data_IF_187480591402
#
_entry.id   IF_187480591402
#
_cell.length_a   1.000
_cell.length_b   1.000
_cell.length_c   1.000
_cell.angle_alpha   90.00
_cell.angle_beta   90.00
_cell.angle_gamma   90.00
#
_symmetry.space_group_name_H-M   'P 1'
#
loop_
_entity.id
_entity.type
_entity.pdbx_description
1 polymer ?
#
# COMPACT_ATOMS: atom_id res chain seq x y z
N UNK A 1 15.81 9.33 8.76
CA UNK A 1 14.63 10.18 8.96
C UNK A 1 13.25 9.39 8.77
N UNK A 2 12.00 9.25 9.30
CA UNK A 2 10.66 8.84 8.49
C UNK A 2 10.47 9.65 7.45
N UNK A 3 9.82 9.16 6.32
CA UNK A 3 8.99 9.07 5.24
C UNK A 3 8.01 8.88 5.69
N UNK A 4 6.89 9.54 5.42
CA UNK A 4 5.47 8.70 5.96
C UNK A 4 4.48 9.17 4.98
N UNK A 5 4.00 9.31 3.51
CA UNK A 5 3.44 9.13 2.67
C UNK A 5 1.71 8.71 2.59
N UNK A 6 1.11 9.07 2.54
CA UNK A 6 -0.37 8.77 2.04
C UNK A 6 -0.86 9.07 0.60
N UNK A 7 -1.57 8.01 -0.47
CA UNK A 7 -1.79 8.30 -1.26
C UNK A 7 -2.96 7.90 -1.50
N UNK A 8 -4.22 9.03 -1.31
CA UNK A 8 -5.31 8.95 -0.84
C UNK A 8 -6.32 8.68 -1.75
N UNK A 9 -5.48 8.88 -3.30
CA UNK A 9 -6.79 8.90 -4.37
C UNK A 9 -7.22 7.46 -4.54
N UNK A 10 -6.66 6.81 -4.45
CA UNK A 10 -7.70 5.39 -4.10
C UNK A 10 -8.55 4.89 -3.50
N UNK A 11 -8.59 5.47 -2.22
CA UNK A 11 -9.61 5.99 -1.64
C UNK A 11 -11.49 6.88 -2.07
N UNK A 12 -10.54 7.92 -2.11
CA UNK A 12 -11.21 9.46 -2.17
C UNK A 12 -12.07 9.26 -3.43
N UNK A 13 -11.49 9.00 -4.70
CA UNK A 13 -11.42 8.87 -6.20
C UNK A 13 -12.14 7.48 -6.79
N UNK A 14 -11.85 6.76 -5.73
CA UNK A 14 -11.76 5.40 -6.94
C UNK A 14 -12.49 4.21 -6.20
N UNK A 15 -12.78 4.01 -4.69
CA UNK A 15 -12.73 2.79 -4.12
C UNK A 15 -14.38 3.83 -3.02
N UNK A 16 -14.89 5.13 -2.31
CA UNK A 16 -15.94 5.44 -2.38
C UNK A 16 -17.22 5.66 -3.43
N UNK A 17 -16.38 5.83 -4.30
CA UNK A 17 -16.63 5.96 -6.25
C UNK A 17 -17.44 4.65 -6.81
N UNK A 18 -17.34 3.91 -5.88
CA UNK A 18 -17.07 2.33 -6.85
C UNK A 18 -16.79 2.48 -8.25
N UNK A 19 -15.68 3.18 -8.39
CA UNK A 19 -15.14 2.39 -9.59
C UNK A 19 -13.92 1.37 -9.73
N UNK A 20 -14.34 0.95 -10.06
CA UNK A 20 -13.52 -0.65 -10.66
C UNK A 20 -12.40 -0.53 -11.73
N UNK A 21 -12.70 -0.18 -12.71
CA UNK A 21 -11.83 0.50 -13.60
C UNK A 21 -10.78 1.32 -13.24
N UNK A 22 -11.07 2.46 -12.68
CA UNK A 22 -10.27 3.71 -12.21
C UNK A 22 -9.18 3.09 -10.89
N UNK A 23 -10.09 2.23 -10.01
CA UNK A 23 -9.32 1.69 -9.09
C UNK A 23 -7.95 1.22 -9.61
N UNK A 24 -8.20 0.36 -10.57
CA UNK A 24 -7.60 -0.48 -11.21
C UNK A 24 -6.24 -0.24 -12.29
N UNK A 25 -6.56 1.23 -12.89
CA UNK A 25 -5.52 2.39 -13.38
C UNK A 25 -4.55 3.23 -12.39
N UNK A 26 -5.45 3.42 -11.61
CA UNK A 26 -4.55 3.76 -10.44
C UNK A 26 -3.47 2.94 -9.45
N UNK A 27 -3.89 1.72 -9.88
CA UNK A 27 -2.71 0.74 -9.30
C UNK A 27 -1.32 1.00 -10.22
N UNK A 28 -2.08 0.15 -11.51
CA UNK A 28 -1.18 0.09 -12.44
C UNK A 28 -0.08 1.36 -12.19
N UNK A 29 -0.94 2.46 -12.44
CA UNK A 29 -0.06 3.97 -12.64
C UNK A 29 0.74 3.58 -11.75
N UNK A 30 0.38 3.48 -9.92
CA UNK A 30 1.34 3.52 -9.26
C UNK A 30 2.44 2.11 -9.60
N UNK A 31 2.46 1.39 -10.03
CA UNK A 31 2.90 0.23 -10.09
C UNK A 31 4.05 0.82 -11.21
N UNK A 32 3.84 1.54 -12.05
CA UNK A 32 4.84 2.33 -13.29
C UNK A 32 5.39 3.21 -12.29
N UNK A 33 4.99 3.93 -11.42
CA UNK A 33 6.27 4.70 -10.53
C UNK A 33 7.47 4.01 -9.80
N UNK A 34 6.75 2.75 -9.53
CA UNK A 34 7.88 1.77 -8.63
C UNK A 34 9.10 1.71 -8.94
N UNK A 35 9.52 1.42 -10.28
CA UNK A 35 11.26 1.68 -10.34
C UNK A 35 12.09 2.97 -10.05
N UNK A 36 11.22 3.92 -10.28
CA UNK A 36 11.71 5.31 -10.42
C UNK A 36 11.88 5.62 -8.46
N UNK A 37 10.91 4.61 -7.85
CA UNK A 37 11.09 5.40 -6.31
C UNK A 37 12.40 4.20 -6.11
N UNK A 38 12.46 2.76 -6.62
CA UNK A 38 13.44 2.27 -6.14
C UNK A 38 15.39 2.84 -6.33
N UNK A 39 15.47 3.20 -7.40
CA UNK A 39 16.37 3.94 -8.04
C UNK A 39 16.86 4.91 -6.92
N UNK A 40 16.28 5.59 -6.76
CA UNK A 40 16.81 6.71 -5.83
C UNK A 40 16.75 6.51 -4.27
N UNK A 41 16.56 4.91 -3.84
CA UNK A 41 16.73 4.35 -2.41
C UNK A 41 18.05 4.39 -2.46
N UNK A 42 18.60 4.47 -1.34
CA UNK A 42 20.04 4.33 -0.94
C UNK A 42 20.26 3.26 0.03
N UNK A 43 21.61 2.96 0.49
CA UNK A 43 21.98 1.69 0.87
C UNK A 43 21.52 2.20 2.58
N UNK A 44 21.04 1.07 3.35
CA UNK A 44 20.27 1.36 4.58
C UNK A 44 18.73 1.74 4.74
N UNK A 45 18.47 2.48 3.25
CA UNK A 45 16.92 2.43 3.03
C UNK A 45 15.94 1.10 3.30
N UNK A 46 14.80 1.60 3.65
CA UNK A 46 13.67 0.54 4.11
C UNK A 46 12.31 1.05 3.56
N UNK A 47 11.82 0.74 2.91
CA UNK A 47 9.93 0.90 2.67
C UNK A 47 9.46 -0.07 2.99
N UNK A 48 8.20 0.11 3.88
CA UNK A 48 6.73 -0.17 3.99
C UNK A 48 6.05 -0.08 2.93
N UNK A 49 5.15 -0.67 2.38
CA UNK A 49 3.76 -0.54 1.65
C UNK A 49 2.94 -1.32 2.49
N UNK A 50 2.03 -0.25 2.43
CA UNK A 50 0.96 -0.88 2.96
C UNK A 50 -0.34 -0.19 2.79
N UNK A 51 -1.53 -0.16 3.29
CA UNK A 51 -2.98 0.25 3.26
C UNK A 51 -3.38 0.35 4.71
N UNK A 52 -4.10 1.21 5.39
CA UNK A 52 -4.93 1.61 6.47
C UNK A 52 -6.55 0.89 6.45
N UNK A 53 -6.62 0.37 5.57
CA UNK A 53 -7.85 -0.46 5.44
C UNK A 53 -8.53 -0.93 3.89
N UNK A 54 -9.55 -1.81 4.11
CA UNK A 54 -10.31 -1.79 2.88
C UNK A 54 -10.93 -0.96 2.36
N UNK A 55 -11.06 -0.54 1.02
CA UNK A 55 -12.51 0.14 0.26
C UNK A 55 -12.90 -0.74 -1.23
N UNK A 56 -13.51 -1.52 -1.12
CA UNK A 56 -13.55 -2.79 -2.55
C UNK A 56 -14.73 -1.38 -3.60
N UNK A 57 -14.21 -1.59 -4.41
CA UNK A 57 -14.85 -1.02 -5.43
C UNK A 57 -15.98 -1.40 -5.61
N UNK A 58 -16.16 -2.81 -5.94
CA UNK A 58 -17.86 -4.21 -5.99
C UNK A 58 -18.38 -3.88 -4.86
N UNK A 59 -18.36 -3.09 -3.89
CA UNK A 59 -18.94 -3.55 -2.89
C UNK A 59 -20.04 -2.59 -2.68
N UNK A 60 -21.08 -3.29 -1.84
CA UNK A 60 -22.32 -2.54 -2.22
C UNK A 60 -22.29 -0.83 -0.94
N UNK A 61 -22.97 0.41 -1.17
CA UNK A 61 -22.71 1.34 -0.43
C UNK A 61 -21.92 1.79 -1.07
N UNK A 62 -21.09 2.88 0.10
CA UNK A 62 -20.50 3.66 -0.34
C UNK A 62 -19.07 3.83 0.70
N UNK A 63 -19.41 2.82 1.81
CA UNK A 63 -18.37 2.79 3.16
C UNK A 63 -16.88 2.42 2.81
N UNK A 64 -16.39 2.48 3.75
CA UNK A 64 -15.03 1.32 3.51
C UNK A 64 -15.54 -0.28 4.15
N UNK A 65 -14.52 -0.85 3.60
CA UNK A 65 -14.38 -2.17 4.01
C UNK A 65 -13.66 -3.12 5.07
N UNK A 66 -13.95 -4.20 5.66
CA UNK A 66 -13.14 -4.19 6.96
C UNK A 66 -12.46 -5.67 6.34
N UNK A 67 -10.76 -5.15 6.09
CA UNK A 67 -9.89 -6.22 5.06
C UNK A 67 -8.93 -6.22 6.06
N UNK A 68 -8.11 -7.41 5.64
CA UNK A 68 -6.71 -7.45 6.28
C UNK A 68 -5.80 -6.52 5.09
N UNK A 69 -4.54 -5.91 5.73
CA UNK A 69 -3.62 -5.05 4.45
C UNK A 69 -2.53 -5.48 4.38
N UNK A 70 -2.03 -4.92 3.19
CA UNK A 70 -0.85 -5.89 2.44
C UNK A 70 0.29 -5.24 3.74
N UNK A 71 1.44 -6.13 4.03
CA UNK A 71 2.95 -5.64 4.61
C UNK A 71 3.58 -5.95 3.86
N UNK A 72 4.28 -5.37 2.92
CA UNK A 72 5.28 -5.10 2.21
C UNK A 72 6.58 -4.22 2.33
N UNK A 73 7.52 -5.37 2.67
CA UNK A 73 9.48 -4.65 2.59
C UNK A 73 10.02 -4.84 1.92
N UNK A 74 10.40 -3.83 1.09
CA UNK A 74 11.30 -3.55 0.00
C UNK A 74 12.69 -2.53 0.60
N UNK A 75 13.50 -2.57 -0.30
CA UNK A 75 14.58 -1.37 -0.54
C UNK A 75 15.99 -2.11 -0.17
N UNK A 76 17.23 -1.99 0.16
CA UNK A 76 18.74 -2.14 -0.19
C UNK A 76 18.59 -2.48 1.30
N UNK A 77 17.94 -2.32 2.10
CA UNK A 77 18.13 -2.90 3.62
C UNK A 77 16.58 -3.82 4.06
N UNK A 78 15.89 -4.24 3.17
CA UNK A 78 14.89 -5.39 2.99
C UNK A 78 15.77 -6.99 3.35
N UNK A 79 15.37 -7.91 3.78
CA UNK A 79 15.51 -8.90 3.53
C UNK A 79 15.31 -9.61 2.60
N UNK A 80 15.89 -10.17 1.78
CA UNK A 80 15.18 -10.82 0.52
C UNK A 80 14.85 -12.06 0.86
N UNK A 81 13.22 -12.35 0.12
CA UNK A 81 12.99 -13.35 0.40
C UNK A 81 12.28 -14.52 1.62
N UNK A 82 11.53 -13.51 2.32
CA UNK A 82 11.37 -13.63 3.57
C UNK A 82 9.85 -13.65 3.63
N UNK A 83 9.14 -14.60 4.23
CA UNK A 83 7.53 -14.36 4.77
C UNK A 83 7.50 -14.15 5.93
N UNK A 84 6.98 -13.04 6.30
CA UNK A 84 6.99 -12.56 7.55
C UNK A 84 5.67 -13.45 8.37
N UNK A 85 4.54 -13.77 7.59
CA UNK A 85 3.56 -13.80 8.17
C UNK A 85 2.40 -12.91 8.12
N UNK A 86 1.40 -13.62 9.07
CA UNK A 86 0.31 -12.86 9.46
C UNK A 86 0.47 -12.08 10.36
N UNK A 87 0.48 -10.26 10.83
CA UNK A 87 0.16 -9.88 11.81
C UNK A 87 -1.13 -9.47 12.51
N UNK A 88 -1.10 -9.68 14.05
CA UNK A 88 -2.56 -9.53 14.68
C UNK A 88 -2.83 -7.64 14.71
N UNK A 89 -1.85 -6.96 14.60
CA UNK A 89 -2.18 -5.63 14.57
C UNK A 89 -1.08 -4.63 13.62
N UNK A 90 -1.95 -3.38 13.27
CA UNK A 90 -1.48 -2.37 12.45
C UNK A 90 0.20 -1.55 12.89
N UNK A 91 0.30 -2.13 14.50
CA UNK A 91 0.97 -1.69 15.54
C UNK A 91 2.59 -2.12 15.08
N UNK A 92 2.35 -3.35 14.74
CA UNK A 92 3.64 -4.23 14.41
C UNK A 92 4.69 -3.65 13.29
N UNK A 93 3.61 -2.87 12.54
CA UNK A 93 4.73 -1.92 11.23
C UNK A 93 5.09 -0.93 12.09
N UNK A 94 5.18 -0.29 13.60
CA UNK A 94 5.65 0.98 13.90
C UNK A 94 6.55 0.33 14.97
N UNK A 95 6.73 -0.94 15.44
CA UNK A 95 7.24 -1.02 16.64
C UNK A 95 8.92 -1.51 16.11
#
# INVERSE_FOLDING_TARGET
ALIFTNFVDFDSKFGHRRLPEGYAEALEYWDSRLPALLALLREGDLVLWTADHGNDPTWPGTDHTREQVPMLFFGPAAPAGRRLGTSATFADMGA
#
